data_IF_754736809833
#
_entry.id   IF_754736809833
#
_cell.length_a   1.000
_cell.length_b   1.000
_cell.length_c   1.000
_cell.angle_alpha   90.00
_cell.angle_beta   90.00
_cell.angle_gamma   90.00
#
_symmetry.space_group_name_H-M   'P 1'
#
loop_
_entity.id
_entity.type
_entity.pdbx_description
1 polymer ?
#
# COMPACT_ATOMS: atom_id res chain seq x y z
N UNK A 1 0.87 -11.96 -12.24
CA UNK A 1 0.65 -10.82 -10.54
C UNK A 1 2.08 -9.94 -10.88
N UNK A 2 2.38 -8.77 -10.64
CA UNK A 2 3.26 -7.49 -10.62
C UNK A 2 2.93 -6.82 -9.71
N UNK A 3 3.94 -5.90 -8.86
CA UNK A 3 4.18 -4.99 -8.56
C UNK A 3 4.99 -3.91 -8.89
N UNK A 4 4.61 -3.31 -9.24
CA UNK A 4 5.48 -1.63 -9.40
C UNK A 4 4.74 -0.87 -9.48
N UNK A 5 5.91 0.21 -9.39
CA UNK A 5 5.31 1.99 -9.36
C UNK A 5 4.69 2.55 -9.95
N UNK A 6 3.78 2.89 -9.42
CA UNK A 6 2.88 3.71 -10.60
C UNK A 6 3.29 4.56 -11.34
N UNK A 7 2.69 5.14 -12.77
CA UNK A 7 2.67 5.84 -13.53
C UNK A 7 1.72 6.73 -14.01
N UNK A 8 1.70 8.27 -14.13
CA UNK A 8 1.53 8.84 -13.85
C UNK A 8 -0.42 8.06 -14.72
N UNK A 9 -0.25 7.31 -15.73
CA UNK A 9 -1.30 7.08 -16.45
C UNK A 9 -2.36 6.33 -15.61
N UNK A 10 -2.01 5.79 -14.49
CA UNK A 10 -2.58 4.79 -13.41
C UNK A 10 -3.41 5.95 -12.43
N UNK A 11 -2.94 6.95 -12.45
CA UNK A 11 -3.60 7.76 -11.42
C UNK A 11 -5.17 7.56 -11.04
N UNK A 12 -6.02 7.48 -12.16
CA UNK A 12 -7.39 7.30 -12.16
C UNK A 12 -7.76 6.10 -11.70
N UNK A 13 -6.91 4.67 -12.09
CA UNK A 13 -7.39 3.54 -11.67
C UNK A 13 -6.45 3.15 -10.44
N UNK A 14 -6.04 4.14 -9.89
CA UNK A 14 -5.35 4.05 -8.47
C UNK A 14 -6.63 4.89 -7.17
N UNK A 15 -6.85 6.00 -8.02
CA UNK A 15 -8.23 6.74 -7.09
C UNK A 15 -9.14 5.65 -6.93
N UNK A 16 -9.87 4.73 -8.44
CA UNK A 16 -11.01 4.04 -8.25
C UNK A 16 -10.79 3.30 -7.27
N UNK A 17 -9.32 2.41 -6.95
CA UNK A 17 -9.39 0.93 -5.99
C UNK A 17 -9.51 1.96 -4.42
N UNK A 18 -8.78 2.91 -4.24
CA UNK A 18 -8.69 3.57 -2.93
C UNK A 18 -10.40 3.98 -3.00
N UNK A 19 -11.14 4.62 -3.48
CA UNK A 19 -12.40 5.16 -3.30
C UNK A 19 -13.44 3.79 -2.97
N UNK A 20 -13.19 2.35 -3.77
CA UNK A 20 -13.93 1.07 -3.33
C UNK A 20 -13.28 0.65 -2.56
N UNK A 21 -12.54 1.12 -1.53
CA UNK A 21 -12.42 0.66 -0.16
C UNK A 21 -12.74 1.54 0.77
N UNK A 22 -13.16 2.64 0.16
CA UNK A 22 -13.95 3.83 1.35
C UNK A 22 -12.94 4.45 2.28
N UNK A 23 -11.69 4.90 1.37
CA UNK A 23 -10.87 5.69 1.93
C UNK A 23 -10.75 7.06 1.27
N UNK A 24 -10.53 8.30 2.16
CA UNK A 24 -10.69 9.38 1.94
C UNK A 24 -9.37 9.75 1.38
N UNK A 25 -9.90 9.79 -0.18
CA UNK A 25 -8.22 10.00 -1.06
C UNK A 25 -8.47 11.36 -1.79
N UNK A 26 -7.15 12.48 -1.40
CA UNK A 26 -6.72 13.63 -2.33
C UNK A 26 -6.57 13.09 -3.48
N UNK A 27 -6.62 13.71 -4.59
CA UNK A 27 -6.59 13.09 -6.14
C UNK A 27 -5.37 14.35 -5.70
N UNK A 28 -5.17 15.49 -5.46
CA UNK A 28 -3.70 15.69 -5.47
C UNK A 28 -2.45 15.70 -4.89
N UNK A 29 -2.95 15.33 -3.85
CA UNK A 29 -1.47 14.14 -2.78
C UNK A 29 -1.17 12.75 -3.54
N UNK A 30 -2.26 12.14 -4.19
CA UNK A 30 -2.15 11.08 -4.45
C UNK A 30 -1.38 11.11 -5.78
N UNK A 31 -1.71 12.17 -6.64
CA UNK A 31 -0.70 12.48 -7.95
C UNK A 31 0.78 13.26 -7.67
N UNK A 32 0.85 13.76 -6.91
CA UNK A 32 2.25 14.03 -6.00
C UNK A 32 3.14 13.21 -5.69
N UNK A 33 2.28 12.21 -4.96
CA UNK A 33 2.97 10.85 -4.33
C UNK A 33 3.20 10.04 -5.33
N UNK A 34 2.88 9.54 -6.92
CA UNK A 34 2.98 9.14 -7.91
C UNK A 34 4.22 9.90 -8.40
N UNK A 35 4.13 10.87 -8.72
CA UNK A 35 5.65 11.83 -9.30
C UNK A 35 6.64 12.13 -8.54
N UNK A 36 7.09 11.23 -7.47
CA UNK A 36 7.76 11.13 -6.15
C UNK A 36 8.20 9.50 -6.22
N UNK A 37 7.25 8.72 -7.28
CA UNK A 37 7.40 7.47 -7.26
C UNK A 37 7.18 6.53 -5.59
N UNK A 38 6.50 6.97 -4.70
CA UNK A 38 6.42 6.90 -3.71
C UNK A 38 4.36 6.03 -3.67
N UNK A 39 4.30 5.70 -4.88
CA UNK A 39 3.17 4.70 -5.14
C UNK A 39 3.36 3.40 -5.70
N UNK A 40 3.05 2.33 -5.39
CA UNK A 40 3.14 1.19 -5.86
C UNK A 40 1.73 0.43 -6.13
N UNK A 41 1.50 0.01 -7.52
CA UNK A 41 0.53 -0.75 -7.94
C UNK A 41 0.74 -2.05 -8.03
N UNK A 42 -0.59 -3.12 -8.15
CA UNK A 42 -0.72 -4.67 -8.03
C UNK A 42 -1.52 -4.43 -9.41
N UNK A 43 -0.90 -4.86 -10.96
CA UNK A 43 -1.56 -5.47 -12.35
C UNK A 43 -1.47 -6.66 -12.07
N UNK A 44 -2.45 -7.58 -13.49
CA UNK A 44 -2.96 -8.79 -12.92
C UNK A 44 -0.89 -9.41 -14.26
N UNK A 45 -0.94 -8.46 -14.99
CA UNK A 45 0.08 -9.09 -16.42
C UNK A 45 0.73 -7.73 -16.21
N UNK A 46 2.34 -8.30 -16.46
CA UNK A 46 3.48 -7.38 -16.47
C UNK A 46 3.84 -7.03 -18.23
N UNK A 47 3.10 -7.54 -19.11
CA UNK A 47 3.48 -7.47 -20.41
C UNK A 47 2.50 -6.67 -21.24
N UNK A 48 1.42 -6.04 -20.23
CA UNK A 48 0.40 -4.81 -21.12
C UNK A 48 0.24 -3.94 -19.97
N UNK A 49 0.67 -2.45 -20.78
CA UNK A 49 0.99 -1.44 -20.08
C UNK A 49 -0.68 -0.95 -19.57
N UNK A 50 -1.95 -1.23 -20.37
CA UNK A 50 -3.26 -1.04 -20.32
C UNK A 50 -4.12 -2.38 -19.16
N UNK A 51 -3.22 -3.13 -18.17
CA UNK A 51 -3.87 -3.85 -17.42
C UNK A 51 -4.29 -3.03 -16.24
N UNK A 52 -5.79 -3.21 -15.75
CA UNK A 52 -6.28 -2.44 -14.98
C UNK A 52 -5.20 -2.49 -13.29
N UNK A 53 -5.19 -1.82 -13.04
CA UNK A 53 -5.50 -1.71 -10.96
C UNK A 53 -5.62 -2.08 -10.74
N UNK A 54 -5.68 -3.44 -9.84
CA UNK A 54 -5.73 -4.26 -8.86
C UNK A 54 -5.77 -3.96 -7.21
N UNK A 55 -5.17 -3.31 -7.11
CA UNK A 55 -4.54 -2.91 -5.82
C UNK A 55 -3.30 -1.82 -5.71
N UNK A 56 -3.31 -0.85 -4.90
CA UNK A 56 -2.32 0.22 -4.69
C UNK A 56 -2.27 0.54 -2.98
N UNK A 57 -1.04 0.65 -3.28
CA UNK A 57 -0.38 1.62 -1.76
C UNK A 57 0.36 2.62 -2.11
N UNK A 58 -0.09 3.81 -1.43
CA UNK A 58 0.47 4.92 -1.10
C UNK A 58 1.11 5.38 0.09
N UNK A 59 2.14 6.11 -0.30
CA UNK A 59 2.82 6.50 1.04
C UNK A 59 3.39 7.54 1.12
N UNK A 60 3.27 8.19 2.58
CA UNK A 60 3.74 9.28 2.73
C UNK A 60 5.33 9.24 3.59
N UNK A 61 6.18 9.83 3.16
CA UNK A 61 7.22 9.32 3.74
C UNK A 61 7.48 8.28 3.95
N UNK A 62 7.85 7.53 5.35
CA UNK A 62 7.55 6.51 5.61
C UNK A 62 6.29 5.60 5.94
N UNK A 63 5.52 6.52 5.81
CA UNK A 63 3.50 6.45 6.44
C UNK A 63 3.06 5.00 5.17
N UNK A 64 2.70 4.23 5.21
CA UNK A 64 1.86 3.90 4.11
C UNK A 64 0.04 4.41 4.76
N UNK A 65 0.52 5.63 3.65
CA UNK A 65 -1.12 6.59 4.30
C UNK A 65 -2.30 5.97 3.74
N UNK A 66 -2.04 4.59 2.43
CA UNK A 66 -2.89 4.32 1.93
C UNK A 66 -2.91 2.87 1.39
N UNK A 67 -3.52 1.50 1.67
CA UNK A 67 -3.31 0.33 1.27
C UNK A 67 -5.14 -0.40 0.78
N UNK A 68 -5.10 -0.41 -0.56
CA UNK A 68 -6.15 -1.14 -0.73
C UNK A 68 -6.11 -2.29 -1.97
N UNK A 69 -7.01 -3.40 -1.88
CA UNK A 69 -7.33 -4.25 -3.34
C UNK A 69 -8.63 -4.39 -3.23
N UNK A 70 -8.95 -4.65 -4.43
CA UNK A 70 -10.25 -4.50 -5.43
C UNK A 70 -10.99 -5.67 -4.55
N UNK A 71 -12.35 -5.89 -3.92
CA UNK A 71 -12.77 -6.63 -3.20
C UNK A 71 -12.55 -8.17 -3.78
N UNK A 72 -12.94 -8.03 -5.01
CA UNK A 72 -12.98 -9.45 -5.83
C UNK A 72 -11.62 -10.65 -6.04
N UNK A 73 -10.47 -9.62 -5.46
CA UNK A 73 -8.52 -10.33 -5.74
C UNK A 73 -8.14 -10.11 -3.74
N UNK A 74 -9.33 -9.85 -3.10
CA UNK A 74 -8.70 -9.76 -1.80
C UNK A 74 -8.56 -11.40 -1.44
N UNK A 75 -7.75 -11.73 -0.32
CA UNK A 75 -7.34 -12.87 -0.29
C UNK A 75 -6.38 -14.10 -0.70
N UNK A 76 -5.94 -12.95 -1.77
CA UNK A 76 -4.66 -13.87 -2.97
C UNK A 76 -3.52 -13.02 -2.74
N UNK A 77 -3.02 -12.57 -1.24
CA UNK A 77 -1.94 -11.83 -0.84
C UNK A 77 -0.88 -10.57 -2.00
N UNK A 78 -2.29 -9.91 -2.09
CA UNK A 78 -1.94 -8.23 -3.17
C UNK A 78 -1.53 -7.39 -2.22
N UNK A 79 -2.08 -7.74 -1.00
CA UNK A 79 -1.52 -6.50 0.26
C UNK A 79 -0.33 -7.04 0.51
N UNK A 80 0.19 -7.88 0.70
CA UNK A 80 1.44 -8.37 1.40
C UNK A 80 2.34 -8.10 0.08
N UNK A 81 1.90 -8.53 -0.68
CA UNK A 81 3.01 -8.04 -2.11
C UNK A 81 3.19 -6.70 -2.27
N UNK A 82 2.26 -5.82 -1.94
CA UNK A 82 2.21 -4.45 -2.35
C UNK A 82 2.99 -4.15 -1.50
N UNK A 83 3.16 -4.65 0.15
CA UNK A 83 3.82 -4.01 1.17
C UNK A 83 5.07 -4.52 1.09
N UNK A 84 5.92 -5.55 0.84
CA UNK A 84 7.24 -6.12 0.61
C UNK A 84 7.52 -5.67 -0.42
N UNK A 85 7.25 -5.09 -1.45
CA UNK A 85 7.45 -4.30 -2.62
C UNK A 85 8.12 -2.70 -1.87
N UNK A 86 7.25 -2.22 -1.19
CA UNK A 86 7.87 -0.85 -0.68
C UNK A 86 8.59 -1.16 0.40
N UNK A 87 8.77 -2.55 1.26
CA UNK A 87 9.73 -2.65 2.01
C UNK A 87 11.59 -2.78 1.63
N UNK A 88 11.09 -2.86 0.29
CA UNK A 88 12.54 -3.04 -0.34
C UNK A 88 13.33 -1.71 -0.81
N UNK A 89 12.73 -0.55 -0.92
CA UNK A 89 12.55 0.48 -1.11
C UNK A 89 12.80 1.52 -0.06
N UNK A 90 13.10 0.53 1.39
CA UNK A 90 12.91 1.80 2.58
C UNK A 90 13.60 1.29 3.63
N UNK A 91 14.64 2.19 4.63
CA UNK A 91 14.77 1.56 5.84
C UNK A 91 13.61 1.23 6.91
N UNK A 92 12.95 2.24 6.51
CA UNK A 92 11.32 1.84 7.84
C UNK A 92 10.26 1.96 7.19
N UNK A 93 8.86 1.28 7.77
CA UNK A 93 7.17 1.84 7.12
C UNK A 93 6.74 1.67 8.33
N UNK A 94 5.72 2.88 8.27
CA UNK A 94 4.79 2.83 9.52
C UNK A 94 3.23 2.86 9.04
N UNK A 95 2.13 2.12 9.60
CA UNK A 95 1.12 1.78 9.32
C UNK A 95 0.18 2.52 10.48
N UNK A 96 -0.82 3.03 10.17
CA UNK A 96 -2.41 2.99 10.90
C UNK A 96 -3.71 2.44 10.29
N UNK A 97 -3.44 1.25 11.44
CA UNK A 97 -4.82 0.44 11.09
C UNK A 97 -6.17 -0.01 12.30
N UNK A 98 -7.28 -0.53 11.70
CA UNK A 98 -8.10 -0.94 12.61
C UNK A 98 -7.57 -2.28 13.20
N UNK A 99 -7.94 -2.81 14.44
CA UNK A 99 -7.57 -3.69 14.97
C UNK A 99 -7.91 -5.00 13.89
N UNK A 100 -8.73 -4.82 13.06
CA UNK A 100 -9.24 -6.33 12.24
C UNK A 100 -7.90 -6.55 11.25
N UNK A 101 -7.12 -5.88 11.31
CA UNK A 101 -5.55 -5.69 10.49
C UNK A 101 -4.47 -6.09 11.27
N UNK A 102 -4.15 -6.28 12.09
CA UNK A 102 -3.13 -6.81 13.25
C UNK A 102 -2.74 -7.88 12.47
N UNK A 103 -3.30 -8.45 12.59
CA UNK A 103 -2.55 -10.01 12.07
C UNK A 103 -1.87 -10.03 10.21
N UNK A 104 -2.42 -9.39 10.04
CA UNK A 104 -2.13 -9.01 8.43
C UNK A 104 -0.48 -8.04 8.21
N UNK A 105 0.07 -7.24 9.40
CA UNK A 105 1.20 -6.42 9.68
C UNK A 105 1.68 -7.09 10.51
N UNK A 106 1.45 -7.95 11.88
CA UNK A 106 2.38 -8.92 12.20
C UNK A 106 3.34 -9.60 11.49
N UNK A 107 2.00 -10.37 10.53
CA UNK A 107 2.73 -11.57 9.27
C UNK A 107 4.53 -10.95 8.96
N UNK A 108 3.84 -9.94 8.54
CA UNK A 108 5.14 -9.15 7.49
C UNK A 108 6.11 -8.60 8.42
N UNK A 109 6.36 -8.71 9.59
CA UNK A 109 7.06 -8.34 10.73
C UNK A 109 7.25 -6.86 11.26
N UNK A 110 6.21 -5.91 11.20
CA UNK A 110 5.84 -5.54 12.40
C UNK A 110 5.91 -5.08 13.23
N UNK A 111 6.32 -4.25 14.05
CA UNK A 111 5.38 -4.08 15.66
C UNK A 111 4.45 -3.76 15.64
N UNK A 112 3.44 -4.04 15.98
CA UNK A 112 2.39 -3.80 16.16
C UNK A 112 2.18 -3.27 17.53
N UNK A 113 1.56 -2.13 17.84
CA UNK A 113 1.18 -1.69 19.02
C UNK A 113 -0.55 -0.79 18.92
N UNK A 114 -1.59 -1.33 19.94
CA UNK A 114 -2.39 -0.53 20.16
C UNK A 114 -2.00 0.96 20.76
N UNK A 115 -2.80 2.13 19.76
CA UNK A 115 -2.92 3.84 20.77
C UNK A 115 -3.26 3.83 21.26
N UNK A 116 -4.79 3.61 20.61
CA UNK A 116 -5.66 4.03 21.60
C UNK A 116 -7.49 2.70 21.49
N UNK A 117 -8.30 2.96 21.68
CA UNK A 117 -9.24 2.38 21.89
C UNK A 117 -9.74 1.82 20.80
N UNK A 118 -9.56 1.72 19.50
CA UNK A 118 -9.58 1.39 17.92
C UNK A 118 -8.58 1.35 16.80
N UNK A 119 -7.52 2.06 17.37
CA UNK A 119 -6.22 2.76 16.67
C UNK A 119 -5.34 1.55 16.69
N UNK A 120 -4.66 0.73 16.06
CA UNK A 120 -3.29 0.38 16.16
C UNK A 120 -2.22 1.01 15.07
N UNK A 121 -0.66 1.37 15.26
CA UNK A 121 0.12 0.91 14.83
C UNK A 121 1.41 0.07 14.81
N UNK A 122 1.54 -0.45 13.42
CA UNK A 122 2.77 -0.95 13.01
C UNK A 122 4.09 -0.31 12.53
N UNK A 123 5.35 -0.73 13.69
CA UNK A 123 6.43 0.34 12.39
C UNK A 123 7.09 -1.53 12.09
N UNK A 124 7.47 -1.30 10.68
CA UNK A 124 9.20 -2.30 10.33
C UNK A 124 9.86 -1.44 10.30
N UNK A 125 11.13 -1.99 10.09
CA UNK A 125 12.21 -1.65 10.45
C UNK A 125 13.18 -2.37 9.67
N UNK A 126 14.09 -2.25 8.41
CA UNK A 126 14.88 -2.94 7.74
C UNK A 126 15.65 -3.56 8.63
N UNK A 127 16.15 -4.80 8.44
CA UNK A 127 17.19 -5.41 9.10
C UNK A 127 18.86 -4.78 8.79
N UNK A 128 18.63 -4.72 7.70
CA UNK A 128 19.95 -3.83 7.16
C UNK A 128 20.39 -2.48 7.56
N UNK A 129 19.59 -1.96 9.01
CA UNK A 129 21.09 -0.76 9.46
C UNK A 129 21.65 -1.25 10.34
N UNK A 130 22.55 -1.41 9.82
CA UNK A 130 24.49 -1.70 10.36
C UNK A 130 25.25 -0.96 9.77
#
# INVERSE_FOLDING_TARGET
MAIRRARATDLVDVLNVLDGADLATDHDRVQTAIERGDVFVAVPDEGQDDSPVVGALVLDGDEIANIAVRRRRRDLGIGTALVERAMRDRDRLVAEFDAGVEPFYESLGFDVKREDDARYRGVWLSSDSR
#
